data_IF_556223019296
#
_entry.id   IF_556223019296
#
_cell.length_a   1.000
_cell.length_b   1.000
_cell.length_c   1.000
_cell.angle_alpha   90.00
_cell.angle_beta   90.00
_cell.angle_gamma   90.00
#
_symmetry.space_group_name_H-M   'P 1'
#
loop_
_entity.id
_entity.type
_entity.pdbx_description
1 polymer ?
#
# COMPACT_ATOMS: atom_id res chain seq x y z
N UNK A 1 -20.29 12.24 3.56
CA UNK A 1 -18.79 12.72 2.66
C UNK A 1 -17.92 11.39 2.82
N UNK A 2 -17.18 11.30 1.71
CA UNK A 2 -16.41 10.29 1.92
C UNK A 2 -15.01 10.75 1.93
N UNK A 3 -14.26 9.93 2.33
CA UNK A 3 -12.43 10.27 2.92
C UNK A 3 -12.09 9.48 1.85
N UNK A 4 -11.47 10.65 2.00
CA UNK A 4 -10.12 10.25 0.31
C UNK A 4 -8.73 10.22 0.32
N UNK A 5 -8.23 9.24 -0.39
CA UNK A 5 -6.43 9.40 0.13
C UNK A 5 -5.87 9.27 -1.54
N UNK A 6 -4.73 9.04 -0.96
CA UNK A 6 -3.56 8.92 -2.04
C UNK A 6 -3.14 8.02 -1.40
N UNK A 7 -2.22 6.85 -2.49
CA UNK A 7 -1.87 5.79 -2.52
C UNK A 7 -0.84 5.84 -2.90
N UNK A 8 0.58 5.81 -2.63
CA UNK A 8 2.18 6.05 -3.43
C UNK A 8 2.30 4.55 -2.87
N UNK A 9 3.02 3.75 -4.35
CA UNK A 9 3.71 2.59 -4.50
C UNK A 9 5.11 2.56 -4.92
N UNK A 10 5.86 2.29 -4.14
CA UNK A 10 7.52 2.87 -4.65
C UNK A 10 8.23 1.65 -4.29
N UNK A 11 9.16 1.95 -5.57
CA UNK A 11 10.40 0.77 -4.83
C UNK A 11 11.64 1.53 -6.59
N UNK A 12 12.53 1.66 -5.42
CA UNK A 12 13.74 2.61 -6.06
C UNK A 12 13.11 3.99 -6.49
N UNK A 13 13.40 4.38 -7.43
CA UNK A 13 12.75 5.19 -8.64
C UNK A 13 11.82 5.31 -9.13
N UNK A 14 10.94 3.96 -8.75
CA UNK A 14 9.71 3.96 -9.39
C UNK A 14 8.45 4.38 -8.61
N UNK A 15 7.36 5.44 -8.81
CA UNK A 15 6.59 5.77 -8.33
C UNK A 15 5.38 5.68 -9.01
N UNK A 16 4.33 5.01 -8.38
CA UNK A 16 3.17 4.61 -8.94
C UNK A 16 2.46 5.73 -7.95
N UNK A 17 1.83 6.35 -7.84
CA UNK A 17 0.40 7.28 -7.65
C UNK A 17 -1.34 7.09 -8.10
N UNK A 18 -1.39 6.33 -6.94
CA UNK A 18 -3.03 5.65 -6.69
C UNK A 18 -3.90 6.76 -5.97
N UNK A 19 -5.20 7.22 -6.32
CA UNK A 19 -6.20 7.83 -5.78
C UNK A 19 -7.49 7.70 -5.43
N UNK A 20 -7.93 7.14 -3.91
CA UNK A 20 -9.28 6.48 -3.67
C UNK A 20 -10.21 7.54 -3.61
N UNK A 21 -11.40 7.14 -4.00
CA UNK A 21 -12.49 7.91 -3.74
C UNK A 21 -13.07 8.01 -1.97
N UNK A 22 -13.45 6.19 -1.68
CA UNK A 22 -14.21 6.22 -0.69
C UNK A 22 -12.90 5.69 0.53
N UNK A 23 -13.64 5.90 1.79
CA UNK A 23 -13.44 4.66 2.92
C UNK A 23 -11.54 4.93 2.82
N UNK A 24 -11.30 5.84 2.99
CA UNK A 24 -9.49 6.38 2.40
C UNK A 24 -8.74 6.07 4.09
N UNK A 25 -9.65 5.90 5.44
CA UNK A 25 -9.71 5.70 6.69
C UNK A 25 -8.79 4.24 6.84
N UNK A 26 -8.16 4.03 8.24
CA UNK A 26 -7.40 3.34 8.22
C UNK A 26 -8.22 1.98 7.77
N UNK A 27 -9.05 2.03 8.82
CA UNK A 27 -9.75 0.46 8.89
C UNK A 27 -10.50 0.48 7.61
N UNK A 28 -10.35 1.40 6.29
CA UNK A 28 -11.18 1.35 5.21
C UNK A 28 -9.92 0.77 4.54
N UNK A 29 -9.41 1.90 3.91
CA UNK A 29 -8.49 1.43 2.44
C UNK A 29 -7.20 1.42 2.91
N UNK A 30 -7.48 1.29 4.29
CA UNK A 30 -5.62 0.82 5.22
C UNK A 30 -5.57 -1.04 5.23
N UNK A 31 -7.05 -1.17 5.69
CA UNK A 31 -7.44 -2.97 5.59
C UNK A 31 -7.79 -3.77 4.14
N UNK A 32 -7.77 -3.13 3.54
CA UNK A 32 -8.17 -3.21 2.46
C UNK A 32 -6.49 -3.56 1.81
N UNK A 33 -6.00 -2.75 2.22
CA UNK A 33 -4.83 -2.45 0.86
C UNK A 33 -3.61 -3.68 1.67
N UNK A 34 -3.64 -3.65 3.11
CA UNK A 34 -3.17 -4.42 3.82
C UNK A 34 -3.71 -6.25 3.16
N UNK A 35 -4.73 -6.46 3.37
CA UNK A 35 -4.99 -8.03 2.65
C UNK A 35 -5.01 -8.37 1.56
N UNK A 36 -4.97 -7.44 0.29
CA UNK A 36 -4.39 -7.18 -0.83
C UNK A 36 -3.31 -7.42 -0.95
N UNK A 37 -1.90 -6.93 -0.26
CA UNK A 37 -1.05 -7.47 -0.27
C UNK A 37 -0.63 -8.18 0.43
N UNK A 38 -1.26 -8.87 1.51
CA UNK A 38 -0.91 -10.32 2.45
C UNK A 38 -1.38 -11.50 1.25
N UNK A 39 -2.35 -10.65 0.18
CA UNK A 39 -2.78 -12.44 -0.66
C UNK A 39 -1.45 -12.11 -1.93
N UNK A 40 -1.19 -11.24 -1.75
CA UNK A 40 -0.43 -11.20 -3.67
C UNK A 40 1.17 -11.66 -3.20
N UNK A 41 1.72 -12.84 -1.95
CA UNK A 41 2.68 -13.57 -2.33
C UNK A 41 3.68 -12.99 -1.92
N UNK A 42 3.64 -11.35 -1.83
CA UNK A 42 5.12 -10.87 -2.35
C UNK A 42 6.19 -11.18 -1.24
N UNK A 43 6.09 -11.92 0.28
CA UNK A 43 6.99 -12.33 0.85
C UNK A 43 7.59 -13.58 1.03
N UNK A 44 6.81 -14.93 -0.18
CA UNK A 44 7.07 -16.27 -0.44
C UNK A 44 8.20 -15.90 -1.43
N UNK A 45 9.51 -16.97 -1.36
CA UNK A 45 10.32 -17.27 -2.33
C UNK A 45 9.68 -17.74 -3.56
N UNK A 46 10.18 -17.26 -4.63
CA UNK A 46 9.76 -17.30 -6.08
C UNK A 46 10.15 -18.84 -6.47
N UNK A 47 9.38 -19.58 -6.91
CA UNK A 47 9.83 -20.88 -7.40
C UNK A 47 10.42 -20.52 -8.68
N UNK A 48 11.17 -21.48 -8.94
CA UNK A 48 12.23 -21.28 -10.66
C UNK A 48 11.21 -21.22 -11.78
N UNK A 49 10.04 -22.21 -11.75
CA UNK A 49 9.13 -22.13 -13.16
C UNK A 49 8.06 -20.91 -13.25
N UNK A 50 8.34 -20.06 -12.29
CA UNK A 50 6.83 -19.44 -12.06
C UNK A 50 6.94 -17.86 -12.01
N UNK A 51 8.10 -16.95 -13.10
CA UNK A 51 8.38 -16.39 -13.02
C UNK A 51 7.37 -15.15 -12.95
N UNK A 52 6.29 -15.59 -13.88
CA UNK A 52 4.98 -14.59 -13.89
C UNK A 52 4.87 -13.96 -12.90
N UNK A 53 4.77 -15.34 -11.53
CA UNK A 53 3.86 -15.20 -10.53
C UNK A 53 4.65 -14.07 -9.49
N UNK A 54 6.33 -13.80 -9.31
CA UNK A 54 6.76 -13.16 -8.77
C UNK A 54 6.11 -11.55 -8.16
N UNK A 55 5.97 -11.04 -7.10
CA UNK A 55 5.44 -9.83 -6.95
C UNK A 55 6.45 -8.76 -7.83
N UNK A 56 5.43 -8.12 -8.05
CA UNK A 56 5.91 -6.13 -8.45
C UNK A 56 5.19 -5.53 -8.09
N UNK A 57 5.38 -4.12 -8.27
CA UNK A 57 4.51 -3.29 -8.02
C UNK A 57 3.85 -3.04 -8.67
N UNK A 58 4.15 -3.09 -10.28
CA UNK A 58 3.12 -2.91 -11.32
C UNK A 58 2.18 -3.89 -11.37
N UNK A 59 2.42 -4.99 -10.66
CA UNK A 59 1.03 -6.12 -10.92
C UNK A 59 0.59 -5.86 -10.10
N UNK A 60 0.55 -5.40 -8.89
CA UNK A 60 0.00 -5.38 -7.84
C UNK A 60 -1.07 -3.79 -7.50
N UNK A 61 -0.56 -3.20 -8.49
CA UNK A 61 -1.08 -1.78 -8.81
C UNK A 61 -2.27 -2.29 -10.09
N UNK A 62 -2.01 -3.26 -10.68
CA UNK A 62 -2.96 -3.41 -11.93
C UNK A 62 -4.35 -4.49 -11.02
N UNK A 63 -3.67 -5.31 -10.65
CA UNK A 63 -4.68 -5.94 -9.03
C UNK A 63 -5.55 -5.13 -8.50
N UNK A 64 -5.48 -3.76 -7.97
CA UNK A 64 -5.94 -3.29 -7.24
C UNK A 64 -7.12 -2.25 -8.05
N UNK A 65 -6.70 -1.97 -9.23
CA UNK A 65 -7.74 -1.06 -10.19
C UNK A 65 -8.40 -2.28 -10.93
N UNK A 66 -8.19 -3.35 -11.12
CA UNK A 66 -9.46 -4.43 -11.72
C UNK A 66 -10.41 -4.93 -10.66
N UNK A 67 -9.83 -4.56 -9.05
CA UNK A 67 -10.51 -5.27 -7.96
C UNK A 67 -11.58 -4.37 -7.99
N UNK A 68 -11.28 -3.49 -7.54
CA UNK A 68 -12.25 -2.04 -7.38
C UNK A 68 -12.19 -0.65 -7.52
N UNK A 69 -13.34 -0.39 -8.24
CA UNK A 69 -13.43 0.87 -9.23
C UNK A 69 -13.32 1.96 -8.67
N UNK A 70 -12.90 2.02 -7.18
CA UNK A 70 -12.84 3.20 -6.57
C UNK A 70 -11.22 3.79 -6.46
N UNK A 71 -10.30 2.99 -7.06
CA UNK A 71 -8.73 2.94 -6.97
C UNK A 71 -8.48 4.00 -8.69
N UNK A 72 -7.66 4.66 -8.73
CA UNK A 72 -7.29 5.29 -10.15
C UNK A 72 -5.98 5.74 -10.37
N UNK A 73 -5.63 5.51 -11.54
CA UNK A 73 -4.04 5.91 -11.27
C UNK A 73 -4.15 7.54 -11.23
N UNK A 74 -3.37 8.36 -10.52
CA UNK A 74 -3.32 9.61 -11.04
C UNK A 74 -1.99 10.54 -11.27
N UNK A 75 -1.85 11.62 -11.70
CA UNK A 75 -0.68 12.27 -11.72
C UNK A 75 -0.28 13.58 -11.30
N UNK A 76 -0.94 13.44 -9.79
CA UNK A 76 -0.79 14.90 -9.00
C UNK A 76 -1.97 14.29 -7.80
N UNK A 77 -1.38 14.98 -6.41
CA UNK A 77 -1.96 14.87 -5.62
C UNK A 77 -3.83 15.06 -5.56
N UNK A 78 -4.47 14.33 -4.83
CA UNK A 78 -5.96 15.27 -4.47
C UNK A 78 -5.64 16.56 -4.17
N UNK A 79 -7.00 17.06 -4.34
CA UNK A 79 -6.67 18.69 -3.46
C UNK A 79 -7.06 18.34 -1.73
N UNK A 80 -8.13 17.71 -1.76
CA UNK A 80 -9.03 17.35 -0.11
C UNK A 80 -8.63 15.96 0.37
N UNK A 81 -7.32 15.35 -0.12
CA UNK A 81 -7.36 14.23 0.52
C UNK A 81 -6.86 14.03 2.13
N UNK A 82 -7.84 13.23 2.63
CA UNK A 82 -7.60 13.30 4.60
C UNK A 82 -6.33 12.43 4.73
N UNK A 83 -5.93 11.45 3.81
CA UNK A 83 -5.32 10.24 4.12
C UNK A 83 -3.83 10.17 2.90
N UNK A 84 -2.36 9.72 3.61
CA UNK A 84 -1.57 9.21 2.27
C UNK A 84 -1.16 8.11 2.68
N UNK A 85 -1.45 6.64 1.71
CA UNK A 85 -0.66 5.93 2.20
C UNK A 85 0.96 5.63 1.20
N UNK A 86 2.00 5.13 1.66
CA UNK A 86 3.17 4.90 0.94
C UNK A 86 3.36 3.74 1.29
N UNK A 87 3.46 2.71 0.50
CA UNK A 87 4.48 1.25 0.37
C UNK A 87 5.32 1.76 0.07
N UNK A 88 6.86 1.69 0.64
CA UNK A 88 7.39 1.10 0.06
C UNK A 88 8.60 0.20 -0.04
N UNK A 89 8.98 -0.67 -1.07
CA UNK A 89 9.50 -1.84 -1.14
C UNK A 89 10.93 -1.37 -1.68
N UNK A 90 11.89 -2.15 -1.35
CA UNK A 90 13.29 -2.26 -1.80
C UNK A 90 13.84 -3.74 -2.81
N UNK A 91 14.47 -3.70 -4.00
CA UNK A 91 14.54 -5.32 -4.01
C UNK A 91 15.92 -5.90 -3.25
N UNK A 92 15.62 -6.86 -2.79
CA UNK A 92 15.00 -8.18 -1.27
C UNK A 92 16.68 -8.83 -1.66
N UNK A 93 16.63 -9.42 -2.88
CA UNK A 93 16.98 -10.88 -2.94
C UNK A 93 17.42 -11.12 -4.56
N UNK A 94 18.47 -11.12 -5.21
CA UNK A 94 18.84 -11.75 -6.26
C UNK A 94 19.05 -12.75 -6.65
N UNK A 95 18.19 -13.11 -7.50
CA UNK A 95 18.12 -14.98 -7.28
C UNK A 95 19.51 -15.30 -8.64
N UNK A 96 19.91 -16.84 -8.45
CA UNK A 96 20.34 -16.83 -9.75
C UNK A 96 20.16 -16.64 -11.26
N UNK A 97 18.82 -16.74 -11.42
CA UNK A 97 18.43 -16.63 -12.24
C UNK A 97 18.12 -15.44 -12.86
N UNK A 98 18.64 -14.15 -11.87
CA UNK A 98 18.74 -12.37 -12.63
C UNK A 98 17.35 -12.50 -12.11
N UNK A 99 16.79 -12.66 -10.76
CA UNK A 99 15.03 -12.02 -11.05
C UNK A 99 15.67 -11.82 -9.10
N UNK A 100 14.84 -10.47 -9.11
CA UNK A 100 15.30 -9.62 -7.81
C UNK A 100 13.68 -10.09 -7.21
N UNK A 101 13.56 -10.44 -5.50
CA UNK A 101 12.69 -10.50 -4.72
C UNK A 101 12.69 -9.39 -4.58
N UNK A 102 11.26 -8.74 -4.58
CA UNK A 102 11.03 -7.26 -4.00
C UNK A 102 10.45 -7.84 -2.07
N UNK A 103 11.27 -6.90 -1.50
CA UNK A 103 10.62 -6.67 -0.11
C UNK A 103 9.65 -5.51 0.08
N UNK A 104 9.06 -5.55 1.29
CA UNK A 104 8.20 -4.56 2.03
C UNK A 104 9.18 -3.91 2.93
N UNK A 105 9.89 -2.68 2.47
CA UNK A 105 10.86 -1.86 3.26
C UNK A 105 10.06 -1.06 4.52
N UNK A 106 8.83 -0.47 3.99
CA UNK A 106 8.07 0.38 5.43
C UNK A 106 6.81 0.71 4.43
N UNK A 107 5.69 1.10 5.69
CA UNK A 107 4.64 1.54 5.01
C UNK A 107 4.41 2.93 6.34
N UNK A 108 3.79 4.27 5.21
CA UNK A 108 4.05 5.37 5.66
C UNK A 108 2.53 5.54 5.99
N UNK A 109 1.75 6.01 6.93
CA UNK A 109 0.51 6.39 6.83
C UNK A 109 0.37 7.83 7.31
N UNK A 110 0.23 8.58 6.56
CA UNK A 110 0.04 10.76 6.49
C UNK A 110 -1.27 10.76 6.84
N UNK A 111 -2.25 10.79 7.84
CA UNK A 111 -3.16 11.04 8.28
C UNK A 111 -3.26 12.80 8.20
N UNK A 112 -3.83 13.15 7.11
CA UNK A 112 -3.69 14.92 6.75
C UNK A 112 -4.75 15.30 7.46
N UNK A 113 -3.99 15.87 8.11
CA UNK A 113 -4.38 17.29 8.52
C UNK A 113 -5.50 18.82 8.12
N UNK A 114 -6.84 18.33 7.57
CA UNK A 114 -7.62 19.26 7.55
C UNK A 114 -8.00 19.69 8.65
N UNK A 115 -7.54 19.42 10.01
CA UNK A 115 -7.39 19.71 11.08
C UNK A 115 -6.18 19.83 11.65
N UNK A 116 -5.03 19.69 11.34
CA UNK A 116 -4.01 19.35 12.03
C UNK A 116 -3.67 18.67 13.31
N UNK A 117 -4.98 17.61 12.83
CA UNK A 117 -5.20 16.23 13.92
C UNK A 117 -4.43 14.95 13.53
N UNK A 118 -3.92 14.71 12.95
CA UNK A 118 -3.10 13.82 12.26
C UNK A 118 -1.60 13.50 12.63
N UNK A 119 -1.20 12.80 12.07
CA UNK A 119 0.52 12.75 12.74
C UNK A 119 0.65 11.39 11.47
N UNK A 120 1.76 11.43 11.52
CA UNK A 120 2.96 10.98 10.38
C UNK A 120 3.33 9.34 11.08
N UNK A 121 3.00 8.38 10.77
CA UNK A 121 3.54 7.10 11.31
C UNK A 121 3.88 6.04 10.43
N UNK A 122 4.98 5.68 10.96
CA UNK A 122 5.93 4.67 10.14
C UNK A 122 5.78 2.81 10.61
N UNK A 123 5.33 1.95 9.77
CA UNK A 123 5.34 0.49 10.08
C UNK A 123 6.68 0.04 9.43
N UNK A 124 7.13 -1.00 9.83
CA UNK A 124 8.15 -2.21 9.70
C UNK A 124 7.64 -3.18 8.59
N UNK A 125 6.34 -3.26 9.21
CA UNK A 125 5.84 -4.59 8.39
C UNK A 125 4.24 -4.53 8.41
N UNK A 126 3.87 -5.90 7.63
CA UNK A 126 2.64 -6.00 7.36
C UNK A 126 1.38 -5.91 8.86
N UNK A 127 2.61 -6.65 9.40
CA UNK A 127 1.90 -7.27 11.09
C UNK A 127 1.79 -5.52 12.20
N UNK A 128 2.59 -5.01 11.96
CA UNK A 128 2.88 -3.41 12.41
C UNK A 128 1.63 -2.73 12.02
N UNK A 129 1.53 -2.52 10.74
CA UNK A 129 0.42 -2.02 10.24
C UNK A 129 -1.05 -2.57 10.48
N UNK A 130 -1.00 -4.07 10.68
CA UNK A 130 -2.04 -4.52 11.15
C UNK A 130 -2.37 -4.19 12.55
N UNK A 131 -1.84 -4.11 13.20
CA UNK A 131 -2.19 -3.53 14.83
C UNK A 131 -2.18 -2.58 14.72
N UNK A 132 -1.90 -1.42 13.80
CA UNK A 132 -2.74 -0.03 13.78
C UNK A 132 -3.69 -0.11 13.71
N UNK A 133 -3.91 -0.63 12.45
CA UNK A 133 -5.33 -0.97 11.99
C UNK A 133 -6.61 -1.40 12.98
N UNK A 134 -6.30 -2.52 14.00
CA UNK A 134 -7.16 -2.88 14.76
C UNK A 134 -6.73 -2.16 16.35
N UNK A 135 -6.47 -1.30 16.02
CA UNK A 135 -6.33 -0.37 17.31
C UNK A 135 -7.12 1.04 17.00
N UNK A 136 -6.83 1.21 16.00
CA UNK A 136 -7.87 2.44 15.08
C UNK A 136 -9.26 1.88 15.20
N UNK A 137 -9.87 0.35 14.81
CA UNK A 137 -10.92 -0.02 15.05
C UNK A 137 -11.67 0.08 16.58
N UNK A 138 -10.79 0.28 17.74
CA UNK A 138 -11.54 -0.68 18.67
C UNK A 138 -11.57 1.21 19.36
N UNK A 139 -10.73 1.94 18.68
CA UNK A 139 -11.26 3.93 18.83
C UNK A 139 -12.37 4.35 18.11
N UNK A 140 -12.68 3.35 17.50
CA UNK A 140 -14.06 3.90 16.82
C UNK A 140 -15.60 2.98 17.28
N UNK A 141 -15.13 1.97 18.02
CA UNK A 141 -16.20 1.00 18.60
C UNK A 141 -17.37 2.26 19.95
#
# INVERSE_FOLDING_TARGET
MSTRSNIIIKNGKTNILLYRHCDGYLVGAGQDLHNDLSNSDFEQEPYFDNIAEYFNIAKFTEKLLKQDTDYRIDNQFGGDIEYLYTFEFEDGYEHEDHYNRVKLKSIEVDQEHEYGRGGKNKYKSLSEFQDAINKARKENE
#
